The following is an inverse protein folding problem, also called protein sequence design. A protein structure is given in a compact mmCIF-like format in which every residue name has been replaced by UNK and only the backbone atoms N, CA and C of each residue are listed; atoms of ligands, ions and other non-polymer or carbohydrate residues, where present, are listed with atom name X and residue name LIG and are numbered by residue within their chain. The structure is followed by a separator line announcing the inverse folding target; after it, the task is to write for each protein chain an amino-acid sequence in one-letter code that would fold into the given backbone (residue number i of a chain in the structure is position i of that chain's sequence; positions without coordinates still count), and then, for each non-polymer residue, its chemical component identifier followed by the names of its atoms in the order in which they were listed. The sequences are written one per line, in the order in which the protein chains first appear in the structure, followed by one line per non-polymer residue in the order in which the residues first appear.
data_IF_686568931749
#
_entry.id   IF_686568931749
#
_cell.length_a   1.000
_cell.length_b   1.000
_cell.length_c   1.000
_cell.angle_alpha   90.00
_cell.angle_beta   90.00
_cell.angle_gamma   90.00
#
_symmetry.space_group_name_H-M   'P 1'
#
loop_
_entity.id
_entity.type
_entity.pdbx_description
1 polymer ?
#
# COMPACT_ATOMS: atom_id res chain seq x y z
N UNK A 1 -13.96 -32.58 17.15
CA UNK A 1 -14.95 -31.57 18.52
C UNK A 1 -14.48 -30.70 18.58
N UNK A 2 -13.38 -30.33 19.50
CA UNK A 2 -12.88 -28.58 20.19
C UNK A 2 -11.66 -27.79 19.11
N UNK A 3 -11.53 -28.12 18.77
CA UNK A 3 -10.68 -28.06 17.12
C UNK A 3 -11.65 -27.10 16.02
N UNK A 4 -12.27 -28.15 15.44
CA UNK A 4 -13.97 -27.52 14.49
C UNK A 4 -14.21 -26.56 15.18
N UNK A 5 -14.62 -26.27 16.27
CA UNK A 5 -15.63 -25.19 16.77
C UNK A 5 -14.60 -23.86 17.30
N UNK A 6 -13.09 -24.32 17.58
CA UNK A 6 -12.53 -22.75 17.56
C UNK A 6 -12.44 -22.53 15.87
N UNK A 7 -11.99 -23.24 14.93
CA UNK A 7 -11.84 -22.53 13.36
C UNK A 7 -13.14 -21.96 13.07
N UNK A 8 -14.31 -22.67 13.28
CA UNK A 8 -15.42 -21.63 13.32
C UNK A 8 -15.58 -20.34 13.83
N UNK A 9 -15.21 -20.41 15.10
CA UNK A 9 -15.45 -19.00 15.81
C UNK A 9 -14.44 -17.94 15.29
N UNK A 10 -12.97 -18.58 14.70
CA UNK A 10 -12.32 -17.36 14.10
C UNK A 10 -12.49 -16.75 12.59
N UNK A 11 -13.22 -17.80 12.09
CA UNK A 11 -13.85 -17.11 11.25
C UNK A 11 -14.58 -16.63 10.72
N UNK A 12 -15.56 -16.57 11.99
CA UNK A 12 -16.26 -15.54 11.94
C UNK A 12 -15.93 -14.48 12.69
N UNK A 13 -15.00 -14.43 13.76
CA UNK A 13 -14.81 -13.10 14.03
C UNK A 13 -13.87 -12.51 12.99
N UNK A 14 -13.00 -12.95 11.95
CA UNK A 14 -12.55 -12.60 10.81
C UNK A 14 -13.54 -12.23 9.84
N UNK A 15 -14.48 -12.57 9.70
CA UNK A 15 -15.84 -12.15 8.59
C UNK A 15 -16.26 -10.88 8.88
N UNK A 16 -16.37 -11.03 10.46
CA UNK A 16 -17.24 -9.64 11.03
C UNK A 16 -15.95 -8.56 10.88
N UNK A 17 -14.71 -8.76 11.46
CA UNK A 17 -13.93 -7.63 11.27
C UNK A 17 -13.63 -7.32 9.54
N UNK A 18 -13.31 -7.79 8.73
CA UNK A 18 -13.64 -7.78 6.98
C UNK A 18 -14.84 -6.58 6.49
N UNK A 19 -16.14 -7.35 7.41
CA UNK A 19 -17.09 -6.00 6.84
C UNK A 19 -16.80 -4.88 7.93
N UNK A 20 -16.51 -4.37 8.91
CA UNK A 20 -15.66 -3.17 9.74
C UNK A 20 -15.16 -2.58 8.99
N UNK A 21 -14.27 -3.22 8.38
CA UNK A 21 -13.35 -2.51 7.82
C UNK A 21 -13.69 -1.98 6.40
N UNK A 22 -14.38 -2.73 5.85
CA UNK A 22 -15.19 -2.09 4.54
C UNK A 22 -15.96 -1.14 4.89
N UNK A 23 -16.44 -1.12 5.97
CA UNK A 23 -17.72 -0.18 5.91
C UNK A 23 -16.61 1.21 7.03
N UNK A 24 -16.08 1.08 7.42
CA UNK A 24 -15.17 2.33 7.76
C UNK A 24 -14.33 2.85 7.05
N UNK A 25 -13.56 2.42 5.61
CA UNK A 25 -13.03 3.00 4.68
C UNK A 25 -13.77 3.39 3.66
N UNK A 26 -14.82 3.21 3.04
CA UNK A 26 -15.76 3.43 1.66
C UNK A 26 -16.13 4.74 2.22
N UNK A 27 -16.14 6.01 3.17
CA UNK A 27 -16.26 7.06 2.67
C UNK A 27 -14.92 7.24 2.23
N UNK A 28 -13.51 6.69 2.14
CA UNK A 28 -12.37 7.31 1.43
C UNK A 28 -12.20 6.66 0.05
N UNK A 29 -12.79 5.86 0.06
CA UNK A 29 -12.71 4.94 -1.59
C UNK A 29 -13.22 5.71 -2.80
N UNK A 30 -12.44 5.91 -3.69
CA UNK A 30 -13.08 6.60 -4.90
C UNK A 30 -12.60 5.71 -5.77
N UNK A 31 -13.93 5.13 -6.54
CA UNK A 31 -14.20 3.79 -7.40
C UNK A 31 -14.39 4.37 -8.87
N UNK A 32 -14.75 5.86 -9.05
CA UNK A 32 -15.13 6.38 -10.14
C UNK A 32 -14.15 7.80 -10.30
N UNK A 33 -13.09 8.28 -10.91
CA UNK A 33 -12.98 9.81 -11.02
C UNK A 33 -13.03 10.67 -11.52
N UNK A 34 -14.52 10.70 -12.11
CA UNK A 34 -15.72 11.45 -12.60
C UNK A 34 -16.02 12.54 -11.69
N UNK A 35 -15.84 13.93 -11.34
CA UNK A 35 -16.36 14.68 -10.72
C UNK A 35 -15.07 14.45 -9.44
N UNK A 36 -14.56 13.76 -9.48
CA UNK A 36 -13.79 13.42 -8.10
C UNK A 36 -13.02 15.39 -8.01
N UNK A 37 -13.54 16.27 -6.45
CA UNK A 37 -13.03 16.61 -6.01
C UNK A 37 -12.16 16.57 -4.98
N UNK A 38 -10.62 17.02 -4.42
CA UNK A 38 -9.49 16.79 -3.09
C UNK A 38 -10.46 17.22 -2.10
N UNK A 39 -10.94 19.00 -3.14
CA UNK A 39 -11.37 19.69 -1.59
C UNK A 39 -12.55 19.20 -0.65
N UNK A 40 -13.25 17.64 -1.16
CA UNK A 40 -14.08 17.39 0.04
C UNK A 40 -13.60 16.47 0.75
N UNK A 41 -12.71 16.18 0.89
CA UNK A 41 -11.11 15.25 1.74
C UNK A 41 -10.59 16.13 2.28
N UNK A 42 -11.35 16.08 3.86
CA UNK A 42 -10.76 16.55 5.20
C UNK A 42 -9.40 16.28 5.36
N UNK A 43 -8.53 16.68 5.37
CA UNK A 43 -7.03 15.94 6.05
C UNK A 43 -7.16 15.59 7.33
N UNK A 44 -7.78 16.06 8.06
CA UNK A 44 -8.26 16.28 9.34
C UNK A 44 -9.58 15.07 9.91
N UNK A 45 -10.23 14.63 9.19
CA UNK A 45 -11.26 14.03 9.35
C UNK A 45 -10.71 12.52 10.39
N UNK A 46 -11.72 12.19 11.05
CA UNK A 46 -11.77 11.41 12.07
C UNK A 46 -12.74 10.54 11.88
N UNK A 47 -13.35 10.83 10.63
CA UNK A 47 -15.03 9.81 10.32
C UNK A 47 -15.53 9.94 11.95
N UNK A 48 -16.20 8.62 12.06
CA UNK A 48 -17.05 8.45 13.64
C UNK A 48 -16.38 8.46 14.61
N UNK A 49 -14.77 8.60 14.88
CA UNK A 49 -14.31 8.54 15.96
C UNK A 49 -13.55 9.79 16.42
N UNK A 50 -14.00 10.57 17.53
CA UNK A 50 -13.33 11.24 18.30
C UNK A 50 -11.80 11.37 18.37
N UNK A 51 -11.54 12.88 18.49
CA UNK A 51 -9.77 13.16 19.06
C UNK A 51 -9.62 12.18 20.27
N UNK A 52 -10.65 11.74 21.39
CA UNK A 52 -10.03 11.02 22.67
C UNK A 52 -10.04 9.55 21.99
N UNK A 53 -10.36 8.84 20.82
CA UNK A 53 -10.53 7.63 20.56
C UNK A 53 -9.15 7.07 19.92
N UNK A 54 -8.14 7.58 20.09
CA UNK A 54 -6.70 6.86 19.94
C UNK A 54 -6.32 6.08 20.23
N UNK A 55 -6.75 5.14 22.03
CA UNK A 55 -6.45 4.51 22.40
C UNK A 55 -7.18 3.23 21.87
N UNK A 56 -8.68 3.27 21.46
CA UNK A 56 -9.67 2.63 20.95
C UNK A 56 -9.13 2.32 19.83
N UNK A 57 -8.59 3.22 18.90
CA UNK A 57 -8.03 3.14 17.04
C UNK A 57 -6.78 2.37 17.49
N UNK A 58 -5.70 2.29 18.60
CA UNK A 58 -4.47 1.57 18.54
C UNK A 58 -5.32 0.23 18.69
N UNK A 59 -5.96 -0.27 19.25
CA UNK A 59 -6.38 -1.93 19.99
C UNK A 59 -6.77 -2.61 18.55
N UNK A 60 -7.73 -1.61 17.97
CA UNK A 60 -8.48 -1.96 16.62
C UNK A 60 -7.51 -1.73 15.63
N UNK A 61 -6.24 -1.24 15.65
CA UNK A 61 -5.18 -1.42 14.75
C UNK A 61 -4.08 -2.83 14.94
N UNK A 62 -3.99 -3.23 16.22
CA UNK A 62 -3.06 -4.17 16.60
C UNK A 62 -4.56 -5.45 16.51
N UNK A 63 -5.84 -5.56 16.49
CA UNK A 63 -6.48 -6.74 15.74
C UNK A 63 -6.35 -6.60 14.29
N UNK A 64 -6.42 -5.44 13.85
CA UNK A 64 -6.27 -5.77 12.24
C UNK A 64 -5.05 -6.14 11.92
N UNK A 65 -3.71 -6.32 12.22
CA UNK A 65 -2.86 -6.67 12.00
C UNK A 65 -2.39 -7.99 12.31
N UNK A 66 -3.51 -8.62 13.40
CA UNK A 66 -3.35 -9.95 13.87
C UNK A 66 -4.11 -10.83 12.55
N UNK A 67 -5.01 -9.88 11.87
CA UNK A 67 -5.66 -10.52 10.49
C UNK A 67 -5.17 -10.46 9.50
N UNK A 68 -4.35 -8.95 9.43
CA UNK A 68 -3.25 -9.03 7.87
C UNK A 68 -2.24 -10.20 7.97
N UNK A 69 -1.36 -10.29 9.11
CA UNK A 69 -0.43 -11.64 9.34
C UNK A 69 -1.15 -12.47 8.64
N UNK A 70 -2.58 -13.49 9.33
CA UNK A 70 -2.80 -14.46 8.78
C UNK A 70 -3.66 -14.48 7.45
N UNK A 71 -3.98 -13.29 6.84
CA UNK A 71 -4.03 -13.45 5.22
C UNK A 71 -3.01 -13.48 4.98
N UNK A 72 -2.16 -12.68 5.17
CA UNK A 72 -0.46 -12.42 4.38
C UNK A 72 0.22 -13.89 4.62
N UNK A 73 0.05 -15.00 5.39
CA UNK A 73 0.26 -16.58 5.39
C UNK A 73 -0.85 -16.95 4.51
N UNK A 74 -1.48 -17.10 4.61
CA UNK A 74 -2.69 -17.82 3.40
C UNK A 74 -2.20 -16.92 2.02
N UNK A 75 -1.92 -16.00 1.70
CA UNK A 75 -1.61 -15.51 0.59
C UNK A 75 0.09 -15.98 0.19
N UNK A 76 0.58 -16.29 1.19
CA UNK A 76 2.05 -16.88 0.51
C UNK A 76 2.07 -17.76 0.20
N UNK A 77 1.20 -18.86 1.27
CA UNK A 77 1.45 -20.42 1.24
C UNK A 77 0.77 -20.89 -0.24
N UNK A 78 -0.65 -19.74 -0.56
CA UNK A 78 -1.40 -20.11 -2.01
C UNK A 78 -0.59 -20.15 -3.68
N UNK A 79 0.32 -18.66 -3.27
CA UNK A 79 1.41 -18.91 -4.48
C UNK A 79 0.42 -18.66 -6.25
N UNK A 80 -0.84 -18.38 -5.19
CA UNK A 80 -1.66 -17.52 -6.68
C UNK A 80 -2.12 -16.60 -7.07
N UNK A 81 -2.01 -15.79 -6.37
CA UNK A 81 -2.21 -14.01 -6.60
C UNK A 81 -0.89 -13.27 -5.37
N UNK A 82 -1.00 -11.79 -6.20
CA UNK A 82 -0.04 -10.80 -5.65
C UNK A 82 -0.84 -9.81 -5.22
N UNK A 83 -0.26 -9.11 -4.22
CA UNK A 83 -0.92 -8.15 -3.79
C UNK A 83 0.13 -6.58 -4.24
N UNK A 84 -0.12 -5.74 -4.74
CA UNK A 84 0.46 -4.32 -4.71
C UNK A 84 0.14 -2.95 -3.99
N UNK A 85 0.88 -2.45 -2.85
CA UNK A 85 0.08 -1.63 -2.58
C UNK A 85 1.20 -0.25 -2.67
N UNK A 86 0.10 0.73 -3.37
CA UNK A 86 0.99 2.03 -3.71
C UNK A 86 0.86 3.01 -2.30
N UNK A 87 1.66 3.68 -2.08
CA UNK A 87 1.80 4.99 -1.10
C UNK A 87 1.98 6.23 -1.60
N UNK A 88 1.39 6.75 -2.17
CA UNK A 88 1.68 8.32 -2.94
C UNK A 88 0.84 9.65 -1.54
N UNK A 89 1.82 10.72 -1.81
CA UNK A 89 2.07 11.42 -0.47
C UNK A 89 2.87 12.67 -1.05
N UNK A 90 2.58 13.60 -0.55
CA UNK A 90 3.54 15.08 0.07
C UNK A 90 4.28 14.81 0.87
N UNK A 91 5.71 15.04 1.12
CA UNK A 91 6.77 14.84 2.05
C UNK A 91 6.18 15.13 3.78
N UNK A 92 6.43 13.80 4.08
CA UNK A 92 6.18 14.48 5.55
C UNK A 92 4.80 13.75 5.53
N UNK A 93 4.32 13.19 5.09
CA UNK A 93 2.65 12.82 5.33
C UNK A 93 3.03 11.67 5.95
N UNK A 94 3.49 10.49 6.14
CA UNK A 94 3.98 9.34 6.88
C UNK A 94 4.06 8.35 6.12
N UNK A 95 4.12 8.32 5.04
CA UNK A 95 4.61 6.87 3.70
C UNK A 95 5.29 5.70 4.85
N UNK A 96 6.14 5.95 5.16
CA UNK A 96 7.37 5.31 5.89
C UNK A 96 6.67 4.84 7.46
N UNK A 97 5.79 5.69 8.13
CA UNK A 97 5.14 5.64 9.11
C UNK A 97 4.07 4.23 8.91
N UNK A 98 3.29 4.44 7.52
CA UNK A 98 2.40 3.22 7.12
C UNK A 98 3.28 2.07 7.10
N UNK A 99 4.50 1.72 6.09
CA UNK A 99 5.19 0.79 6.49
C UNK A 99 5.56 0.52 7.71
N UNK A 100 6.02 0.67 8.44
CA UNK A 100 6.49 0.55 9.47
C UNK A 100 5.29 -0.03 10.86
N UNK A 101 4.46 0.40 10.97
CA UNK A 101 3.17 0.16 12.02
C UNK A 101 2.01 -0.66 11.16
N UNK A 102 1.78 -0.66 9.93
CA UNK A 102 0.94 -1.38 8.94
C UNK A 102 1.26 -2.71 8.77
N UNK A 103 2.38 -2.91 8.47
CA UNK A 103 3.11 -3.99 7.94
C UNK A 103 4.31 -4.42 8.87
N UNK A 104 4.38 -4.04 10.26
CA UNK A 104 5.42 -4.36 11.04
C UNK A 104 5.15 -5.94 11.62
N UNK A 105 4.02 -6.47 11.45
CA UNK A 105 3.66 -7.54 12.34
C UNK A 105 3.26 -8.78 11.52
N UNK A 106 3.95 -8.36 9.93
CA UNK A 106 3.67 -9.34 9.15
C UNK A 106 4.72 -9.92 8.51
N UNK A 107 4.73 -11.52 8.24
CA UNK A 107 6.32 -12.00 7.51
C UNK A 107 7.13 -10.77 6.76
N UNK A 108 8.46 -11.38 7.02
CA UNK A 108 9.00 -10.18 5.94
C UNK A 108 9.30 -10.93 4.53
N UNK A 109 9.24 -12.36 4.90
CA UNK A 109 9.66 -13.45 3.82
C UNK A 109 8.37 -12.91 2.36
N UNK A 110 7.24 -12.88 3.00
CA UNK A 110 6.51 -12.28 2.57
C UNK A 110 5.68 -10.96 1.92
N UNK A 111 7.08 -10.08 1.96
CA UNK A 111 6.33 -8.36 1.50
C UNK A 111 7.98 -7.89 1.02
N UNK A 112 7.51 -7.36 -0.32
CA UNK A 112 8.94 -6.27 -0.52
C UNK A 112 8.44 -5.20 -0.55
N UNK A 113 9.35 -3.68 0.02
CA UNK A 113 9.06 -2.41 -0.02
C UNK A 113 10.41 -2.30 -1.22
N UNK A 114 9.46 -0.91 -1.94
CA UNK A 114 10.64 -0.39 -2.71
C UNK A 114 10.21 1.04 -2.53
N UNK A 115 11.54 1.87 -2.62
CA UNK A 115 11.12 2.80 -2.27
C UNK A 115 11.44 3.71 -3.55
N UNK A 116 10.86 4.11 -4.25
CA UNK A 116 11.31 4.97 -5.47
C UNK A 116 11.88 6.79 -5.15
N UNK A 117 12.90 7.12 -5.62
CA UNK A 117 13.18 7.82 -4.97
C UNK A 117 13.47 9.08 -6.56
N UNK A 118 14.37 9.45 -6.58
CA UNK A 118 14.79 10.29 -7.79
C UNK A 118 15.61 9.26 -9.08
N UNK A 119 14.89 9.02 -10.27
CA UNK A 119 15.71 7.99 -11.14
C UNK A 119 17.24 8.07 -11.20
N UNK A 120 17.63 7.27 -11.15
CA UNK A 120 19.22 7.06 -11.85
C UNK A 120 19.57 6.95 -13.22
N UNK A 121 20.60 7.03 -13.67
CA UNK A 121 21.26 7.26 -14.95
C UNK A 121 20.48 5.83 -15.58
N UNK A 122 20.77 5.10 -15.21
CA UNK A 122 19.77 3.55 -15.74
C UNK A 122 18.33 3.69 -15.72
N UNK A 123 17.70 4.35 -15.24
CA UNK A 123 16.21 4.48 -14.88
C UNK A 123 15.82 5.01 -16.29
N UNK A 124 16.35 6.52 -15.78
CA UNK A 124 16.44 7.23 -16.91
C UNK A 124 16.14 6.40 -18.37
N UNK A 125 16.87 6.05 -18.85
CA UNK A 125 17.25 5.19 -20.10
C UNK A 125 16.60 4.54 -20.42
N UNK A 126 15.27 4.14 -19.66
CA UNK A 126 14.59 3.20 -20.05
C UNK A 126 13.17 4.36 -19.70
N UNK A 127 11.90 4.09 -20.36
CA UNK A 127 10.86 4.17 -19.79
C UNK A 127 10.12 4.38 -18.53
N UNK A 128 9.73 5.00 -17.97
CA UNK A 128 9.13 5.96 -16.73
C UNK A 128 8.35 4.54 -15.79
N UNK A 129 7.85 3.70 -16.71
CA UNK A 129 6.94 2.36 -15.86
C UNK A 129 8.92 1.28 -15.56
N UNK A 130 9.52 1.46 -16.52
CA UNK A 130 10.54 0.18 -16.55
C UNK A 130 10.97 -0.29 -14.85
N UNK A 131 11.15 0.88 -14.06
CA UNK A 131 11.97 1.00 -12.56
C UNK A 131 11.15 0.31 -11.69
N UNK A 132 9.28 0.55 -11.75
CA UNK A 132 8.49 0.21 -11.29
C UNK A 132 7.50 -1.35 -11.76
N UNK A 133 7.89 -1.97 -12.86
CA UNK A 133 7.41 -2.99 -13.37
C UNK A 133 8.82 -3.98 -12.78
N UNK A 134 10.04 -3.23 -13.41
CA UNK A 134 10.93 -4.41 -12.52
C UNK A 134 11.10 -4.92 -11.04
N UNK A 135 10.31 -3.95 -10.28
CA UNK A 135 10.43 -4.47 -8.58
C UNK A 135 8.43 -4.62 -8.67
N UNK A 136 7.81 -5.08 -9.19
CA UNK A 136 6.28 -5.54 -9.10
C UNK A 136 6.42 -6.91 -7.91
N UNK A 137 5.18 -7.12 -7.39
CA UNK A 137 5.44 -8.42 -5.89
C UNK A 137 5.12 -9.87 -7.57
N UNK A 138 6.23 -10.54 -6.83
CA UNK A 138 6.01 -12.32 -7.47
C UNK A 138 4.43 -12.65 -7.12
N UNK A 139 3.78 -13.65 -7.22
CA UNK A 139 3.36 -14.19 -6.89
C UNK A 139 2.94 -14.96 -5.13
N UNK A 140 1.81 -14.59 -4.13
CA UNK A 140 2.89 -15.20 -2.88
C UNK A 140 2.97 -13.86 -1.95
N UNK A 141 2.87 -12.77 -2.69
CA UNK A 141 3.74 -11.44 -2.27
C UNK A 141 3.12 -10.37 -2.01
N UNK A 142 3.26 -9.98 -0.70
CA UNK A 142 3.02 -8.38 -1.30
C UNK A 142 4.03 -7.30 -1.85
N UNK A 143 3.88 -6.52 -2.42
CA UNK A 143 4.66 -5.77 -2.72
C UNK A 143 4.17 -4.27 -2.49
N UNK A 144 5.30 -3.05 -1.66
CA UNK A 144 5.06 -1.68 -1.06
C UNK A 144 5.55 -0.84 -1.92
N UNK A 145 4.96 -0.27 -2.54
CA UNK A 145 5.86 0.80 -3.27
C UNK A 145 5.28 2.13 -2.89
N UNK A 146 6.49 2.83 -2.12
CA UNK A 146 6.63 4.20 -1.38
C UNK A 146 7.03 4.88 -2.43
N UNK A 147 6.15 5.49 -2.73
CA UNK A 147 6.23 6.16 -4.31
C UNK A 147 6.07 5.33 -5.46
N UNK A 148 5.66 6.12 -6.60
CA UNK A 148 5.54 4.72 -7.51
C UNK A 148 5.87 5.01 -8.96
N UNK A 149 5.37 4.31 -9.81
CA UNK A 149 5.23 5.29 -11.41
C UNK A 149 4.39 6.25 -11.17
N UNK A 150 3.62 6.55 -10.11
CA UNK A 150 2.37 8.39 -10.28
C UNK A 150 3.68 9.44 -10.51
N UNK A 151 5.04 9.05 -9.76
CA UNK A 151 5.74 10.19 -9.98
C UNK A 151 5.70 10.91 -11.33
N UNK A 152 5.49 10.24 -12.04
CA UNK A 152 5.43 10.59 -13.24
C UNK A 152 4.44 11.77 -13.25
N UNK A 153 3.21 11.91 -13.30
CA UNK A 153 2.03 12.73 -13.34
C UNK A 153 1.92 13.16 -12.05
N UNK A 154 3.15 13.41 -11.34
CA UNK A 154 2.68 14.41 -9.81
C UNK A 154 4.17 15.19 -10.08
N UNK A 155 5.18 14.62 -9.32
CA UNK A 155 6.69 15.47 -9.62
C UNK A 155 7.11 16.01 -10.57
N UNK A 156 7.05 14.67 -11.83
CA UNK A 156 7.46 15.10 -13.13
C UNK A 156 6.70 16.60 -13.97
N UNK A 157 5.20 16.28 -13.43
CA UNK A 157 4.31 16.90 -14.31
C UNK A 157 4.04 18.33 -13.33
N UNK A 158 4.90 18.82 -12.26
CA UNK A 158 5.24 19.77 -11.48
C UNK A 158 6.16 20.03 -12.14
N UNK A 159 7.35 19.65 -11.83
CA UNK A 159 8.78 19.96 -12.49
C UNK A 159 8.91 19.53 -14.00
N UNK A 160 8.12 19.95 -15.18
CA UNK A 160 8.20 19.11 -16.37
C UNK A 160 9.78 19.05 -17.15
N UNK A 161 10.35 20.34 -16.25
CA UNK A 161 11.90 20.12 -16.75
C UNK A 161 12.52 18.74 -16.89
N UNK A 162 12.21 17.80 -15.60
CA UNK A 162 12.86 16.50 -15.70
C UNK A 162 12.38 15.85 -16.97
N UNK A 163 11.60 15.93 -17.42
CA UNK A 163 11.25 15.26 -18.86
C UNK A 163 12.31 15.34 -20.02
N UNK A 164 13.51 16.49 -19.60
CA UNK A 164 14.57 16.43 -20.57
C UNK A 164 15.73 15.62 -20.24
N UNK A 165 15.53 14.55 -18.76
CA UNK A 165 16.51 13.74 -18.56
C UNK A 165 15.99 12.14 -19.00
N UNK A 166 14.52 12.31 -19.79
CA UNK A 166 13.97 10.95 -20.14
C UNK A 166 13.92 11.47 -21.93
N UNK A 167 14.61 12.42 -21.98
CA UNK A 167 14.62 12.52 -23.90
C UNK A 167 13.15 12.90 -24.48
N UNK A 168 12.61 14.35 -23.67
CA UNK A 168 10.95 14.86 -23.30
C UNK A 168 11.72 16.22 -24.06
N UNK A 169 10.99 17.05 -24.36
CA UNK A 169 11.18 18.34 -24.72
C UNK A 169 9.67 18.59 -23.69
N UNK A 170 10.34 19.71 -22.83
CA UNK A 170 9.26 20.08 -21.83
C UNK A 170 8.01 20.98 -21.83
N UNK A 171 8.20 21.84 -23.05
CA UNK A 171 7.37 22.21 -24.19
C UNK A 171 6.31 21.34 -24.84
N UNK A 172 6.26 20.81 -24.81
CA UNK A 172 5.54 19.54 -25.76
C UNK A 172 4.66 18.78 -24.40
N UNK A 173 4.63 18.88 -23.10
CA UNK A 173 3.91 18.31 -22.26
C UNK A 173 2.54 19.28 -21.54
N UNK A 174 2.00 19.10 -22.90
CA UNK A 174 0.33 19.80 -22.92
C UNK A 174 -0.31 18.58 -22.63
N UNK A 175 -1.13 19.26 -22.47
CA UNK A 175 -2.94 18.16 -22.33
C UNK A 175 -2.38 16.50 -22.44
N UNK A 176 -2.42 16.29 -23.83
CA UNK A 176 -2.22 14.89 -25.04
C UNK A 176 -1.33 14.23 -24.28
N UNK A 177 -0.22 14.89 -23.90
CA UNK A 177 0.60 13.89 -23.05
C UNK A 177 0.70 13.60 -22.18
N UNK A 178 0.11 14.32 -20.77
CA UNK A 178 -0.04 13.83 -19.46
C UNK A 178 -1.65 12.31 -20.22
N UNK A 179 -2.47 12.48 -20.67
CA UNK A 179 -3.73 11.81 -20.68
C UNK A 179 -3.03 10.48 -21.39
N UNK A 180 -1.80 10.49 -22.38
CA UNK A 180 -1.24 8.97 -22.93
C UNK A 180 -0.86 8.57 -21.69
N UNK A 181 0.26 9.47 -20.42
CA UNK A 181 0.72 8.84 -19.44
C UNK A 181 -0.14 8.59 -18.55
N UNK A 182 -1.26 8.80 -17.63
CA UNK A 182 -2.47 8.09 -17.50
C UNK A 182 -3.07 6.75 -18.38
N UNK A 183 -3.27 6.81 -19.17
CA UNK A 183 -3.44 5.84 -20.13
C UNK A 183 -2.61 4.77 -19.79
N UNK A 184 -1.17 4.94 -20.12
CA UNK A 184 -0.15 3.89 -19.86
C UNK A 184 -0.28 3.26 -18.67
N UNK A 185 -0.28 4.06 -17.27
CA UNK A 185 -0.21 3.96 -15.59
C UNK A 185 -1.86 2.91 -15.85
N UNK A 186 -2.78 3.63 -16.36
CA UNK A 186 -4.49 2.46 -16.66
C UNK A 186 -4.09 0.91 -17.26
N UNK A 187 -3.57 1.20 -18.55
CA UNK A 187 -2.84 -0.26 -19.08
C UNK A 187 -2.08 -1.21 -18.35
N UNK A 188 -0.98 -0.87 -17.69
CA UNK A 188 -0.14 -1.37 -16.41
C UNK A 188 -1.24 -1.94 -15.45
N UNK A 189 -2.12 -1.33 -14.79
CA UNK A 189 -3.05 -1.76 -14.11
C UNK A 189 -3.76 -2.83 -13.77
N UNK A 190 -4.38 -2.36 -15.29
CA UNK A 190 -5.49 -3.39 -15.87
C UNK A 190 -4.62 -4.66 -16.59
N UNK A 191 -3.46 -5.05 -17.06
CA UNK A 191 -2.53 -5.57 -17.19
C UNK A 191 -2.39 -6.84 -15.66
N UNK A 192 -1.75 -6.32 -14.66
CA UNK A 192 -1.87 -6.82 -13.26
C UNK A 192 -2.95 -6.83 -12.63
N UNK A 193 -4.35 -6.46 -12.90
CA UNK A 193 -5.53 -7.18 -12.55
C UNK A 193 -6.07 -8.62 -13.27
N UNK A 194 -5.55 -8.63 -14.58
CA UNK A 194 -5.85 -9.78 -15.02
C UNK A 194 -5.22 -11.09 -14.63
N UNK A 195 -3.86 -10.31 -14.50
CA UNK A 195 -2.87 -11.57 -14.01
C UNK A 195 -2.42 -11.46 -12.82
N UNK A 196 -3.89 -11.66 -11.84
CA UNK A 196 -4.06 -12.20 -10.51
C UNK A 196 -3.17 -11.18 -9.30
N UNK A 197 -2.96 -9.88 -9.85
CA UNK A 197 -2.35 -8.93 -8.98
C UNK A 197 -2.89 -7.65 -8.18
N UNK A 198 -3.90 -8.19 -7.39
CA UNK A 198 -4.97 -6.80 -7.22
C UNK A 198 -3.67 -5.79 -6.55
N UNK A 199 -4.64 -4.36 -6.71
CA UNK A 199 -3.78 -3.64 -6.57
C UNK A 199 -4.23 -2.55 -5.33
N UNK A 200 -4.07 -1.71 -4.00
CA UNK A 200 -4.35 -0.89 -2.83
C UNK A 200 -3.38 0.06 -3.87
N UNK A 201 -4.26 0.94 -4.27
CA UNK A 201 -3.82 2.65 -4.18
C UNK A 201 -4.32 3.67 -3.10
N UNK A 202 -3.13 4.15 -1.64
CA UNK A 202 -3.88 5.02 -0.80
C UNK A 202 -2.77 6.27 -1.28
N UNK A 203 -3.24 7.75 -1.22
CA UNK A 203 -3.10 9.03 -1.20
C UNK A 203 -3.29 8.97 0.28
N UNK A 204 -2.37 9.48 1.04
CA UNK A 204 -1.96 10.44 2.10
C UNK A 204 -2.60 11.90 1.95
N UNK A 205 -3.70 12.49 2.40
CA UNK A 205 -4.02 13.20 2.37
C UNK A 205 -3.74 14.51 3.44
N UNK A 206 -2.66 14.50 3.28
CA UNK A 206 -2.05 16.11 4.66
C UNK A 206 -2.54 17.36 4.29
N UNK A 207 -2.63 17.97 5.83
CA UNK A 207 -2.62 19.75 5.62
C UNK A 207 -1.14 20.22 5.29
N UNK A 208 -1.29 21.42 4.40
CA UNK A 208 -0.31 22.06 5.16
C UNK A 208 0.26 22.47 5.78
N UNK A 209 -0.35 22.99 6.92
CA UNK A 209 -0.41 23.34 8.49
C UNK A 209 0.41 22.08 9.37
N UNK A 210 -0.36 21.05 8.80
CA UNK A 210 -0.10 19.55 9.55
C UNK A 210 1.76 19.05 8.88
N UNK A 211 1.53 19.68 7.62
CA UNK A 211 3.25 19.26 6.87
C UNK A 211 4.04 20.21 7.81
N UNK A 212 3.90 21.50 7.66
CA UNK A 212 4.63 22.24 8.52
C UNK A 212 5.15 22.28 9.64
N UNK A 213 4.08 21.46 10.72
CA UNK A 213 4.34 20.92 12.03
C UNK A 213 5.41 19.85 11.92
N UNK A 214 5.35 18.83 11.36
CA UNK A 214 5.87 17.91 11.13
C UNK A 214 7.43 17.83 10.51
N UNK A 215 7.38 18.71 9.87
CA UNK A 215 8.96 19.53 8.90
C UNK A 215 9.75 20.41 10.21
N UNK A 216 9.16 21.00 11.00
CA UNK A 216 9.60 21.49 12.51
C UNK A 216 10.19 20.90 13.29
N UNK A 217 9.20 19.48 13.50
CA UNK A 217 9.28 18.77 14.90
C UNK A 217 10.30 17.86 14.01
N UNK A 218 11.18 17.79 12.61
CA UNK A 218 12.23 17.11 12.23
C UNK A 218 13.54 17.71 12.50
N UNK A 219 13.55 19.18 12.52
CA UNK A 219 14.63 20.06 13.09
C UNK A 219 14.66 20.38 14.14
N UNK A 220 13.93 20.62 15.39
CA UNK A 220 14.08 20.17 16.57
C UNK A 220 14.31 18.46 17.17
N UNK A 221 14.32 17.96 17.03
CA UNK A 221 14.43 16.34 16.95
C UNK A 221 15.94 15.87 16.36
N UNK A 222 17.40 15.83 17.35
CA UNK A 222 17.98 15.26 16.76
C UNK A 222 17.97 13.74 15.62
N UNK A 223 17.53 13.32 16.35
CA UNK A 223 17.67 12.17 15.88
C UNK A 223 16.59 12.02 14.53
N UNK A 224 16.12 13.17 14.16
CA UNK A 224 15.63 12.96 12.64
C UNK A 224 15.90 13.96 12.25
N UNK A 225 16.85 14.90 12.22
CA UNK A 225 17.53 15.64 10.84
C UNK A 225 17.79 15.07 9.86
N UNK A 226 18.19 14.09 10.62
CA UNK A 226 18.86 13.43 9.39
C UNK A 226 17.96 12.84 7.47
N UNK A 227 16.56 13.03 8.19
CA UNK A 227 15.54 13.07 7.12
C UNK A 227 15.25 14.04 6.67
N UNK A 228 15.61 15.69 7.14
CA UNK A 228 15.70 16.65 6.19
C UNK A 228 16.24 16.69 5.10
N UNK A 229 15.45 17.59 4.45
CA UNK A 229 16.13 18.50 3.17
C UNK A 229 15.38 19.20 2.95
N UNK A 230 16.58 20.32 2.68
CA UNK A 230 16.56 21.84 1.65
C UNK A 230 14.94 21.52 0.70
N UNK A 231 15.40 20.70 -0.08
CA UNK A 231 14.16 20.01 -1.45
C UNK A 231 12.86 19.74 -0.85
N UNK A 232 12.58 19.73 0.92
CA UNK A 232 11.13 19.59 1.83
C UNK A 232 10.50 20.85 1.73
N UNK A 233 11.56 22.20 1.70
CA UNK A 233 11.13 23.29 2.14
C UNK A 233 10.60 24.13 0.85
N UNK A 234 11.71 23.76 -0.54
CA UNK A 234 11.52 24.07 -1.66
C UNK A 234 10.05 23.84 -2.25
N UNK A 235 9.63 22.70 -2.38
CA UNK A 235 8.14 21.81 -2.85
C UNK A 235 6.90 22.17 -2.26
N UNK A 236 7.46 22.87 -0.93
CA UNK A 236 6.09 23.61 -0.36
C UNK A 236 5.88 24.78 -1.19
N UNK A 237 6.63 25.42 -2.09
CA UNK A 237 6.15 26.50 -3.07
C UNK A 237 5.68 26.06 -3.86
N UNK A 238 5.36 24.81 -4.45
CA UNK A 238 4.43 24.25 -5.11
C UNK A 238 2.99 23.30 -4.80
N UNK A 239 3.04 23.90 -3.54
CA UNK A 239 1.49 22.95 -2.81
C UNK A 239 0.27 22.94 -3.70
N UNK A 240 0.21 23.80 -4.22
CA UNK A 240 -1.36 24.11 -4.90
C UNK A 240 -0.83 23.75 -6.38
N UNK A 241 -0.13 23.35 -6.91
CA UNK A 241 0.28 22.19 -8.51
C UNK A 241 0.35 21.32 -7.68
N UNK A 242 0.94 20.47 -6.73
CA UNK A 242 0.92 19.13 -6.42
C UNK A 242 -0.72 19.01 -5.90
N UNK A 243 -1.41 19.88 -5.48
CA UNK A 243 -2.79 19.80 -5.65
C UNK A 243 -3.80 18.84 -6.09
N UNK A 244 -3.49 20.04 -7.26
CA UNK A 244 -3.92 19.92 -8.85
C UNK A 244 -3.24 18.64 -9.40
N UNK A 245 -2.36 18.35 -9.68
CA UNK A 245 -1.54 16.84 -10.13
C UNK A 245 -2.16 15.78 -9.16
N UNK A 246 -2.03 15.83 -8.23
CA UNK A 246 -2.81 14.31 -7.29
C UNK A 246 -4.98 14.15 -7.94
N UNK A 247 -5.14 15.60 -7.53
CA UNK A 247 -6.74 14.95 -7.89
C UNK A 247 -7.06 14.82 -9.32
N UNK A 248 -6.21 15.43 -10.30
CA UNK A 248 -6.25 15.28 -11.63
C UNK A 248 -5.79 13.23 -11.51
N UNK A 249 -4.45 13.09 -10.92
CA UNK A 249 -4.17 11.42 -10.80
C UNK A 249 -5.36 10.70 -10.21
N UNK A 250 -6.26 10.82 -9.68
CA UNK A 250 -6.54 9.75 -8.62
C UNK A 250 -8.67 10.19 -9.58
N UNK A 251 -8.63 11.41 -10.23
CA UNK A 251 -9.34 11.67 -11.50
C UNK A 251 -9.58 10.67 -12.76
N UNK A 252 -8.24 10.69 -13.18
CA UNK A 252 -7.99 9.91 -14.54
C UNK A 252 -7.60 8.33 -13.98
N UNK A 253 -7.44 8.11 -13.01
CA UNK A 253 -6.60 6.52 -12.48
C UNK A 253 -7.78 5.54 -11.62
N UNK A 254 -8.90 6.30 -11.01
CA UNK A 254 -9.86 5.55 -9.91
C UNK A 254 -10.56 4.64 -10.66
N UNK A 255 -10.81 3.54 -10.83
CA UNK A 255 -11.65 2.12 -11.16
C UNK A 255 -11.73 1.45 -10.08
N UNK A 256 -12.90 1.05 -10.62
CA UNK A 256 -13.68 -0.10 -9.59
C UNK A 256 -13.07 -0.88 -9.09
N UNK A 257 -12.13 -1.75 -9.75
CA UNK A 257 -10.98 -2.59 -9.76
C UNK A 257 -9.65 -2.67 -8.72
N UNK A 258 -9.31 -1.11 -9.87
CA UNK A 258 -8.02 -1.20 -8.58
C UNK A 258 -9.01 0.49 -8.17
N UNK A 259 -9.31 1.03 -6.95
CA UNK A 259 -9.96 2.54 -6.50
C UNK A 259 -8.49 3.10 -5.74
N UNK A 260 -8.95 4.56 -5.65
CA UNK A 260 -8.04 5.12 -4.74
C UNK A 260 -8.40 5.60 -3.21
N UNK A 261 -7.85 5.52 -2.19
CA UNK A 261 -8.20 5.56 -1.24
C UNK A 261 -7.46 6.91 -0.40
N UNK A 262 -8.63 8.15 -0.95
CA UNK A 262 -8.31 9.33 -0.22
C UNK A 262 -8.16 9.07 1.53
N UNK A 263 -6.87 9.18 1.68
CA UNK A 263 -7.14 8.60 3.71
C UNK A 263 -6.28 10.24 4.12
N UNK A 264 -7.34 10.52 5.48
CA UNK A 264 -7.18 11.61 6.25
C UNK A 264 -5.45 11.35 6.97
N UNK A 265 -4.64 12.51 6.88
CA UNK A 265 -3.52 12.22 7.03
C UNK A 265 -2.67 13.01 8.76
N UNK A 266 -3.38 14.02 8.57
CA UNK A 266 -3.26 14.88 9.61
C UNK A 266 -3.16 14.21 10.74
N UNK A 267 -3.73 13.08 11.42
CA UNK A 267 -3.63 12.26 12.57
C UNK A 267 -3.18 10.88 12.42
N UNK A 268 -1.72 10.80 12.67
CA UNK A 268 -0.97 9.21 12.22
C UNK A 268 -2.04 8.01 12.31
N UNK A 269 -2.48 8.02 13.81
CA UNK A 269 -3.08 6.61 14.27
C UNK A 269 -4.72 6.51 13.37
N UNK A 270 -5.10 7.39 12.68
CA UNK A 270 -6.61 7.31 12.12
C UNK A 270 -6.07 6.92 10.73
N UNK A 271 -5.18 7.74 9.61
CA UNK A 271 -4.41 6.89 8.74
C UNK A 271 -3.58 5.87 8.69
N UNK A 272 -3.48 5.41 9.94
CA UNK A 272 -3.01 3.70 9.81
C UNK A 272 -4.14 2.66 10.16
N UNK A 273 -4.83 3.28 11.07
CA UNK A 273 -6.76 2.21 10.69
C UNK A 273 -6.93 2.18 9.34
N UNK A 274 -7.36 3.05 8.13
CA UNK A 274 -7.73 3.44 6.99
C UNK A 274 -6.63 2.59 6.51
N UNK A 275 -5.48 2.81 6.25
CA UNK A 275 -4.82 2.01 5.41
C UNK A 275 -4.52 0.57 5.69
N UNK A 276 -4.23 0.13 7.06
CA UNK A 276 -4.48 -1.28 7.53
C UNK A 276 -5.86 -1.96 6.72
N UNK A 277 -6.88 -1.27 7.12
CA UNK A 277 -8.46 -1.87 7.13
C UNK A 277 -8.40 -1.96 5.30
N UNK A 278 -8.25 -0.81 4.07
CA UNK A 278 -7.56 -1.11 2.82
C UNK A 278 -6.86 -2.67 2.18
N UNK A 279 -5.80 -2.68 3.42
CA UNK A 279 -5.12 -3.77 2.78
C UNK A 279 -5.70 -5.50 3.15
N UNK A 280 -6.00 -5.37 4.40
CA UNK A 280 -7.36 -6.64 5.05
C UNK A 280 -8.34 -6.65 3.81
N UNK A 281 -9.00 -5.39 3.73
CA UNK A 281 -10.34 -5.82 2.74
C UNK A 281 -9.78 -6.06 1.27
N UNK A 282 -8.79 -5.86 0.66
CA UNK A 282 -8.24 -6.69 -0.59
C UNK A 282 -7.40 -7.76 -0.45
N UNK A 283 -6.89 -8.17 0.60
CA UNK A 283 -6.64 -9.22 0.53
C UNK A 283 -7.75 -10.39 1.06
N UNK A 284 -8.95 -10.10 1.73
CA UNK A 284 -10.01 -10.56 2.02
C UNK A 284 -10.75 -11.07 0.38
N UNK A 285 -10.58 -10.32 -0.38
CA UNK A 285 -11.72 -10.01 -1.32
C UNK A 285 -10.75 -11.27 -2.85
N UNK A 286 -9.38 -11.57 -2.37
CA UNK A 286 -8.83 -12.49 -3.07
C UNK A 286 -9.90 -13.59 -2.73
N UNK A 287 -10.10 -14.01 -1.79
CA UNK A 287 -10.33 -15.24 -1.36
C UNK A 287 -9.52 -16.37 -1.25
N UNK A 288 -8.93 -16.52 -0.57
CA UNK A 288 -7.60 -17.68 -0.77
C UNK A 288 -7.77 -18.69 0.49
N UNK A 289 -7.43 -19.62 -0.18
CA UNK A 289 -7.16 -21.26 0.53
C UNK A 289 -5.64 -21.56 0.91
N UNK A 290 -5.02 -21.95 1.47
CA UNK A 290 -4.58 -22.71 1.82
C UNK A 290 -4.04 -23.87 0.76
N UNK A 291 -2.94 -24.55 0.01
CA UNK A 291 -3.12 -24.98 -0.88
C UNK A 291 -3.23 -26.49 0.12
N UNK A 292 -4.25 -27.86 -0.76
CA UNK A 292 -4.81 -29.28 -0.47
C UNK A 292 -3.73 -29.74 -0.83
N UNK A 293 -3.29 -30.50 0.39
CA UNK A 293 -1.95 -31.63 0.35
C UNK A 293 -2.74 -32.59 -0.43
N UNK A 294 -2.27 -33.72 -1.49
CA UNK A 294 -2.92 -34.43 -2.54
C UNK A 294 -3.10 -35.81 -1.22
N UNK A 295 -4.29 -36.49 -2.09
CA UNK A 295 -4.91 -37.27 -1.31
C UNK A 295 -3.78 -38.96 -1.09
N UNK A 296 -2.38 -38.98 -1.74
CA UNK A 296 -1.31 -39.64 -1.83
C UNK A 296 -0.92 -39.55 -0.55
N UNK A 297 0.01 -37.92 -0.86
CA UNK A 297 0.74 -37.59 0.39
C UNK A 297 0.29 -37.72 2.02
N UNK A 298 -1.19 -37.42 1.83
CA UNK A 298 -1.73 -38.10 2.91
C UNK A 298 -1.58 -39.44 3.72
N UNK A 299 -1.71 -40.17 2.86
CA UNK A 299 -1.49 -41.73 3.25
C UNK A 299 -0.35 -41.91 3.49
N UNK A 300 0.92 -41.35 3.46
CA UNK A 300 2.06 -41.51 4.13
C UNK A 300 2.17 -40.32 5.24
N UNK A 301 1.20 -39.91 5.58
CA UNK A 301 1.71 -39.06 7.22
C UNK A 301 1.06 -40.27 8.28
N UNK A 302 0.79 -41.41 8.46
CA UNK A 302 0.99 -42.25 9.71
C UNK A 302 2.66 -42.55 9.52
N UNK A 303 2.83 -42.77 8.60
CA UNK A 303 4.66 -43.64 8.47
C UNK A 303 5.57 -42.40 8.37
N UNK A 304 5.44 -41.03 8.64
CA UNK A 304 6.43 -40.09 8.26
C UNK A 304 6.08 -40.08 10.11
N UNK A 305 5.26 -40.07 10.64
CA UNK A 305 5.01 -39.64 12.10
C UNK A 305 5.53 -40.77 12.79
N UNK A 306 5.85 -41.64 12.58
CA UNK A 306 6.08 -42.84 13.07
C UNK A 306 7.57 -42.66 12.68
N UNK A 307 8.43 -42.55 11.68
CA UNK A 307 9.80 -42.48 10.97
C UNK A 307 10.41 -41.36 11.72
N UNK A 308 9.58 -40.01 12.28
CA UNK A 308 9.99 -38.86 13.13
C UNK A 308 10.06 -39.04 14.72
N UNK A 309 8.91 -39.85 15.16
CA UNK A 309 8.77 -40.05 16.12
C UNK A 309 9.75 -41.11 16.85
N UNK A 310 10.31 -42.01 16.17
CA UNK A 310 11.77 -42.50 16.15
C UNK A 310 12.97 -41.65 16.67
N UNK A 311 13.68 -42.04 17.84
CA UNK A 311 14.91 -41.15 18.22
C UNK A 311 15.87 -41.06 16.91
N UNK A 312 16.74 -39.98 16.56
CA UNK A 312 17.70 -40.41 15.94
C UNK A 312 19.00 -41.48 16.43
N UNK A 313 19.00 -42.54 16.03
CA UNK A 313 20.55 -43.06 15.64
C UNK A 313 21.50 -42.17 16.66
N UNK A 314 22.26 -41.90 17.62
CA UNK A 314 23.24 -40.97 17.98
C UNK A 314 24.09 -42.39 16.89
N UNK A 315 24.81 -41.79 15.73
CA UNK A 315 26.15 -42.90 15.27
C UNK A 315 27.57 -43.02 16.09
N UNK A 316 27.38 -44.37 16.61
CA UNK A 316 28.37 -44.89 17.44
C UNK A 316 29.72 -44.37 16.82
N UNK A 317 30.90 -44.12 17.58
CA UNK A 317 32.20 -43.55 17.51
C UNK A 317 32.51 -44.53 16.00
#
# INVERSE_FOLDING_TARGET
MRRDSVIIEMMDISSRLVKRCRKFIEPYRVTDGRGFKLSRYDPGDLGKLGKDSKKEAVDKLEKGIELLEQLQEVLYASESHALLVVLQAMDSAGKDGIVKHVMGGVNPQGCVVSSFKQPSTLERSHDFLWRCVARLPRRGMIGIFNRSYYEEVLSVRVHPEFLAGEGFNPSHAKSAFWEERFRSINNLERHLLANRTSIVKIFLNLSPEEQRKRLLARLDTPDKNWKFSEGDIHEREFWDQYQKAYEEMIRHTSSREAPWYVVPADNKWYSRLVCMCAIVEALAEMRLEYPKVSGELKEFFPKFREELERPLSRGGD
#
